data_IF_498375066346
#
_entry.id   IF_498375066346
#
_cell.length_a   1.000
_cell.length_b   1.000
_cell.length_c   1.000
_cell.angle_alpha   90.00
_cell.angle_beta   90.00
_cell.angle_gamma   90.00
#
_symmetry.space_group_name_H-M   'P 1'
#
loop_
_entity.id
_entity.type
_entity.pdbx_description
1 polymer ?
#
# COMPACT_ATOMS: atom_id res chain seq x y z
N UNK A 1 -14.97 10.93 7.32
CA UNK A 1 -13.04 11.80 7.83
C UNK A 1 -12.46 10.51 7.79
N UNK A 2 -11.91 10.40 6.95
CA UNK A 2 -10.98 8.89 6.80
C UNK A 2 -9.52 8.93 6.05
N UNK A 3 -8.07 8.20 6.05
CA UNK A 3 -7.54 7.72 5.26
C UNK A 3 -7.74 6.75 4.66
N UNK A 4 -7.50 6.73 3.30
CA UNK A 4 -7.51 5.68 2.52
C UNK A 4 -6.19 5.58 1.97
N UNK A 5 -6.26 3.88 1.74
CA UNK A 5 -5.29 3.40 0.84
C UNK A 5 -5.45 3.28 -0.78
N UNK A 6 -4.39 3.61 -1.81
CA UNK A 6 -4.30 3.03 -3.36
C UNK A 6 -3.35 2.14 -3.16
N UNK A 7 -3.35 1.52 -2.56
CA UNK A 7 -2.38 -0.01 -3.10
C UNK A 7 -2.82 -0.42 -4.42
N UNK A 8 -4.20 -0.64 -4.46
CA UNK A 8 -4.41 -1.59 -5.35
C UNK A 8 -3.54 -0.53 -6.87
N UNK A 9 -4.69 0.43 -6.63
CA UNK A 9 -4.18 1.55 -8.05
C UNK A 9 -2.75 1.64 -8.73
N UNK A 10 -2.14 1.70 -7.34
CA UNK A 10 -0.52 1.59 -7.69
C UNK A 10 0.06 0.34 -8.49
N UNK A 11 -0.48 -0.60 -8.04
CA UNK A 11 -0.26 -2.00 -7.82
C UNK A 11 -0.72 -2.10 -9.52
N UNK A 12 -1.95 -1.60 -10.05
CA UNK A 12 -2.36 -1.86 -11.73
C UNK A 12 -1.09 -0.78 -12.51
N UNK A 13 -0.76 -0.01 -11.98
CA UNK A 13 0.04 1.03 -12.35
C UNK A 13 1.38 0.56 -12.82
N UNK A 14 1.79 -0.25 -11.86
CA UNK A 14 3.11 -0.79 -12.01
C UNK A 14 3.13 -2.14 -12.61
N UNK A 15 1.81 -3.09 -12.83
CA UNK A 15 1.84 -4.11 -13.39
C UNK A 15 2.75 -5.46 -12.50
N UNK A 16 2.42 -5.13 -11.18
CA UNK A 16 3.03 -6.04 -10.17
C UNK A 16 1.59 -6.83 -9.18
N UNK A 17 2.21 -8.03 -9.26
CA UNK A 17 0.75 -8.57 -8.20
C UNK A 17 1.38 -8.48 -6.81
N UNK A 18 -0.35 -8.94 -6.16
CA UNK A 18 -0.02 -8.86 -5.01
C UNK A 18 1.06 -9.89 -4.27
N UNK A 19 1.26 -10.67 -4.52
CA UNK A 19 2.29 -11.80 -4.55
C UNK A 19 3.37 -11.50 -4.40
N UNK A 20 3.84 -11.11 -5.72
CA UNK A 20 4.84 -9.88 -6.01
C UNK A 20 5.53 -9.31 -5.10
N UNK A 21 4.45 -8.38 -4.54
CA UNK A 21 4.89 -7.16 -4.03
C UNK A 21 5.12 -7.69 -2.64
N UNK A 22 4.25 -8.97 -2.04
CA UNK A 22 4.26 -9.19 -1.06
C UNK A 22 6.04 -9.75 -0.67
N UNK A 23 6.46 -10.31 -1.58
CA UNK A 23 7.93 -10.97 -1.62
C UNK A 23 8.72 -10.05 -1.57
N UNK A 24 8.29 -8.80 -2.33
CA UNK A 24 9.77 -7.44 -2.50
C UNK A 24 9.60 -6.52 -1.19
N UNK A 25 8.20 -6.61 -0.47
CA UNK A 25 8.13 -5.38 0.71
C UNK A 25 8.77 -5.81 2.00
N UNK A 26 8.69 -7.46 2.26
CA UNK A 26 8.65 -8.41 2.87
C UNK A 26 7.64 -8.46 3.88
N UNK A 27 6.56 -8.38 3.53
CA UNK A 27 4.87 -8.46 3.95
C UNK A 27 4.24 -9.72 3.92
N UNK A 28 3.73 -10.56 4.69
CA UNK A 28 2.62 -11.50 4.40
C UNK A 28 1.78 -10.87 3.27
N UNK A 29 0.93 -12.17 2.45
CA UNK A 29 0.18 -11.51 1.91
C UNK A 29 -1.09 -11.26 2.58
N UNK A 30 -1.84 -11.77 3.59
CA UNK A 30 -2.57 -11.48 4.39
C UNK A 30 -2.53 -9.95 4.90
N UNK A 31 -1.18 -9.58 5.15
CA UNK A 31 -1.18 -7.93 6.08
C UNK A 31 -1.23 -7.17 4.48
N UNK A 32 -0.81 -7.37 3.42
CA UNK A 32 -1.08 -6.81 2.06
C UNK A 32 -2.40 -6.68 2.07
N UNK A 33 -3.35 -7.81 1.92
CA UNK A 33 -4.25 -7.61 1.83
C UNK A 33 -5.50 -6.77 2.56
N UNK A 34 -5.16 -6.87 3.90
CA UNK A 34 -5.71 -6.00 4.60
C UNK A 34 -5.39 -3.99 4.04
N UNK A 35 -4.24 -3.98 4.23
CA UNK A 35 -3.81 -2.89 3.51
C UNK A 35 -4.65 -2.06 2.40
N UNK A 36 -4.89 -3.21 1.27
CA UNK A 36 -5.15 -3.12 -0.07
C UNK A 36 -6.76 -2.80 -0.06
N UNK A 37 -7.63 -3.03 0.95
CA UNK A 37 -8.75 -3.36 0.94
C UNK A 37 -9.03 -2.37 2.70
N UNK A 38 -8.37 -1.03 2.71
CA UNK A 38 -8.40 -0.27 3.74
C UNK A 38 -9.46 -0.64 5.15
N UNK A 39 -8.65 -1.88 5.31
CA UNK A 39 -9.03 -2.45 6.67
C UNK A 39 -8.38 -2.45 7.75
N UNK A 40 -6.67 -1.85 7.28
CA UNK A 40 -5.35 -1.58 8.68
C UNK A 40 -6.23 -0.37 9.34
N UNK A 41 -5.92 -0.41 10.32
CA UNK A 41 -5.46 0.75 11.51
C UNK A 41 -4.46 1.37 11.57
N UNK A 42 -3.38 0.66 11.10
CA UNK A 42 -2.44 1.45 11.33
C UNK A 42 -1.02 1.45 10.50
N UNK A 43 -0.32 1.63 9.95
CA UNK A 43 0.93 1.37 9.09
C UNK A 43 1.90 1.78 9.29
N UNK A 44 3.33 1.56 9.70
CA UNK A 44 4.46 1.50 9.68
C UNK A 44 5.32 2.24 8.98
N UNK A 45 6.18 3.50 9.26
CA UNK A 45 6.71 4.21 8.67
C UNK A 45 7.84 3.26 7.51
N UNK A 46 7.89 2.46 8.38
CA UNK A 46 9.19 1.20 7.47
C UNK A 46 8.48 0.53 6.45
N UNK A 47 7.19 0.15 6.72
CA UNK A 47 6.53 -0.30 5.68
C UNK A 47 6.17 0.34 4.59
N UNK A 48 5.70 1.78 4.90
CA UNK A 48 5.16 2.74 3.78
C UNK A 48 6.43 2.96 3.27
N UNK A 49 7.62 3.17 3.12
CA UNK A 49 8.94 3.19 2.82
C UNK A 49 9.03 1.84 1.89
N UNK A 50 9.29 1.13 2.25
CA UNK A 50 9.17 -0.26 1.52
C UNK A 50 8.59 0.25 0.49
N UNK A 51 7.19 0.17 0.48
CA UNK A 51 5.79 0.14 -0.44
C UNK A 51 6.72 1.28 -1.69
N UNK A 52 6.77 2.42 -1.57
CA UNK A 52 7.40 3.17 -2.10
C UNK A 52 7.95 2.78 -2.91
N UNK A 53 9.65 2.22 -2.10
CA UNK A 53 10.56 1.39 -3.23
C UNK A 53 10.42 0.74 -4.18
N UNK A 54 9.15 -0.66 -3.84
CA UNK A 54 8.80 -1.26 -4.31
C UNK A 54 8.13 -0.69 -5.54
N UNK A 55 6.89 0.21 -5.22
CA UNK A 55 5.87 0.62 -6.45
C UNK A 55 6.78 2.37 -6.83
N UNK A 56 7.62 2.74 -6.93
CA UNK A 56 8.57 3.57 -7.20
C UNK A 56 7.37 4.87 -7.08
N UNK A 57 7.01 5.25 -5.82
CA UNK A 57 6.41 6.60 -6.06
C UNK A 57 6.22 7.07 -4.44
N UNK A 58 5.76 8.10 -4.43
CA UNK A 58 5.57 8.76 -3.34
C UNK A 58 4.51 8.11 -2.09
N UNK A 59 4.56 8.56 -0.68
CA UNK A 59 3.66 8.30 -0.01
C UNK A 59 2.05 8.64 -0.38
N UNK A 60 2.60 10.48 -0.64
CA UNK A 60 1.07 10.55 -1.72
C UNK A 60 0.16 10.34 -2.87
N UNK A 61 1.35 9.16 -3.21
CA UNK A 61 0.56 8.23 -4.08
C UNK A 61 -0.30 7.10 -3.81
N UNK A 62 0.04 6.99 -2.34
CA UNK A 62 -0.59 5.69 -1.68
C UNK A 62 -1.52 5.98 -0.33
N UNK A 63 -1.33 7.12 -0.37
CA UNK A 63 -2.52 7.61 1.16
C UNK A 63 -3.47 8.74 0.39
N UNK A 64 -4.85 9.11 0.76
CA UNK A 64 -5.27 10.23 0.92
C UNK A 64 -6.55 10.50 1.68
N UNK A 65 -6.15 11.58 2.12
CA UNK A 65 -7.42 11.97 3.27
C UNK A 65 -8.42 12.59 2.94
N UNK A 66 -9.72 11.99 3.22
CA UNK A 66 -10.97 12.08 2.52
C UNK A 66 -11.87 12.55 3.51
N UNK A 67 -11.87 13.50 3.58
CA UNK A 67 -12.76 14.53 4.77
C UNK A 67 -14.79 14.21 4.26
N UNK A 68 -15.37 13.98 5.33
CA UNK A 68 -16.80 13.68 5.37
C UNK A 68 -17.53 15.02 4.49
#
# INVERSE_FOLDING_TARGET
MAIKVHLDLMMVKRGISLTELSRKVGITLANLSILKNNKAKALRFSTLEALCVALECQPGDLLEFVAD
#
